data_IF_094895147756
#
_entry.id   IF_094895147756
#
_cell.length_a   1.000
_cell.length_b   1.000
_cell.length_c   1.000
_cell.angle_alpha   90.00
_cell.angle_beta   90.00
_cell.angle_gamma   90.00
#
_symmetry.space_group_name_H-M   'P 1'
#
loop_
_entity.id
_entity.type
_entity.pdbx_description
1 polymer ?
#
# COMPACT_ATOMS: atom_id res chain seq x y z
N UNK A 1 -2.47 4.75 -23.07
CA UNK A 1 -2.52 3.76 -23.23
C UNK A 1 -2.42 3.15 -21.28
N UNK A 2 -3.76 3.35 -21.11
CA UNK A 2 -3.44 2.43 -19.63
C UNK A 2 -3.27 0.86 -19.91
N UNK A 3 -2.02 0.13 -19.21
CA UNK A 3 -2.16 -1.07 -19.56
C UNK A 3 -2.42 -1.66 -18.06
N UNK A 4 -3.78 -2.65 -18.22
CA UNK A 4 -4.11 -3.54 -17.36
C UNK A 4 -3.31 -4.14 -15.86
N UNK A 5 -3.54 -3.58 -14.23
CA UNK A 5 -2.28 -4.23 -13.55
C UNK A 5 -2.47 -5.63 -13.34
N UNK A 6 -1.01 -6.28 -13.67
CA UNK A 6 -1.12 -8.03 -13.58
C UNK A 6 -1.73 -8.22 -11.86
N UNK A 7 -2.13 -9.43 -12.07
CA UNK A 7 -2.37 -9.83 -9.73
C UNK A 7 -1.62 -9.73 -9.11
N UNK A 8 -0.29 -9.61 -9.50
CA UNK A 8 0.71 -9.44 -8.12
C UNK A 8 0.94 -7.67 -8.22
N UNK A 9 0.79 -7.27 -9.59
CA UNK A 9 0.73 -5.77 -8.99
C UNK A 9 -0.31 -5.08 -8.44
N UNK A 10 -1.63 -5.72 -8.54
CA UNK A 10 -2.95 -5.41 -7.72
C UNK A 10 -2.77 -5.81 -6.22
N UNK A 11 -1.99 -6.81 -6.05
CA UNK A 11 -1.64 -7.88 -4.35
C UNK A 11 -0.83 -6.69 -4.04
N UNK A 12 0.55 -6.32 -4.67
CA UNK A 12 1.74 -5.19 -4.00
C UNK A 12 0.57 -3.71 -3.68
N UNK A 13 -0.12 -3.41 -4.50
CA UNK A 13 -0.78 -1.92 -4.24
C UNK A 13 -1.33 -2.04 -3.00
N UNK A 14 -2.33 -2.92 -2.92
CA UNK A 14 -3.26 -3.23 -1.79
C UNK A 14 -2.54 -3.80 -0.67
N UNK A 15 -1.22 -4.42 -0.45
CA UNK A 15 -0.65 -4.81 0.31
C UNK A 15 0.17 -2.90 1.17
N UNK A 16 0.60 -2.29 0.24
CA UNK A 16 0.96 -1.00 0.64
C UNK A 16 0.32 0.07 1.03
N UNK A 17 -1.21 -0.07 0.37
CA UNK A 17 -2.52 1.00 0.45
C UNK A 17 -3.00 0.61 2.23
N UNK A 18 -2.86 -1.22 2.35
CA UNK A 18 -3.58 -1.74 4.18
C UNK A 18 -2.70 -1.01 5.00
N UNK A 19 -1.00 -1.56 4.47
CA UNK A 19 0.48 -0.85 5.33
C UNK A 19 0.14 0.66 5.50
N UNK A 20 -0.34 1.96 4.82
CA UNK A 20 -0.46 3.26 5.02
C UNK A 20 -1.51 3.57 6.02
N UNK A 21 -2.87 2.59 5.71
CA UNK A 21 -4.17 3.47 6.00
C UNK A 21 -3.89 2.30 7.63
N UNK A 22 -3.07 1.90 7.85
CA UNK A 22 -2.60 1.18 9.49
C UNK A 22 -1.56 1.81 9.83
N UNK A 23 -1.20 2.28 9.30
CA UNK A 23 0.01 3.55 9.67
C UNK A 23 -0.62 5.14 10.00
N UNK A 24 -1.21 4.52 9.49
CA UNK A 24 -2.49 6.51 9.49
C UNK A 24 -3.55 6.11 10.80
N UNK A 25 -4.20 4.94 11.53
CA UNK A 25 -4.54 4.67 12.38
C UNK A 25 -4.07 4.58 13.92
N UNK A 26 -2.89 4.05 13.82
CA UNK A 26 -1.92 3.56 14.43
C UNK A 26 -1.50 5.28 15.13
N UNK A 27 -0.84 5.70 14.26
CA UNK A 27 -0.17 7.28 14.71
C UNK A 27 -1.52 8.17 14.70
N UNK A 28 -2.57 8.24 14.51
CA UNK A 28 -4.07 8.93 15.04
C UNK A 28 -4.13 8.89 16.25
N UNK A 29 -3.86 7.57 17.12
CA UNK A 29 -4.21 7.05 18.47
C UNK A 29 -2.92 7.63 19.13
N UNK A 30 -2.94 8.25 19.68
CA UNK A 30 -1.69 8.28 21.15
C UNK A 30 -1.29 7.21 21.90
N UNK A 31 -2.64 6.28 22.27
CA UNK A 31 -2.09 5.43 22.78
C UNK A 31 -1.38 4.53 22.32
N UNK A 32 -1.62 3.84 21.27
CA UNK A 32 -0.94 3.19 20.24
C UNK A 32 0.84 3.71 19.50
N UNK A 33 0.44 4.71 19.49
CA UNK A 33 1.54 5.72 18.72
C UNK A 33 3.50 5.33 19.38
N UNK A 34 3.22 5.06 20.66
CA UNK A 34 4.28 4.52 21.18
C UNK A 34 4.70 3.20 20.83
N UNK A 35 3.94 2.15 20.59
CA UNK A 35 4.12 0.93 20.42
C UNK A 35 3.79 0.56 18.82
N UNK A 36 3.90 1.72 17.78
CA UNK A 36 4.05 1.59 16.42
C UNK A 36 4.75 0.70 16.22
N UNK A 37 5.60 0.58 15.89
CA UNK A 37 6.86 -0.53 15.44
C UNK A 37 5.95 -2.20 15.64
N UNK A 38 5.61 -2.28 16.89
CA UNK A 38 4.55 -3.51 16.83
C UNK A 38 3.45 -4.04 16.08
N UNK A 39 2.79 -2.71 15.55
CA UNK A 39 1.64 -2.97 14.88
C UNK A 39 2.16 -2.69 13.85
N UNK A 40 3.03 -2.10 13.01
CA UNK A 40 3.32 -2.08 12.01
C UNK A 40 4.25 -3.12 11.24
N UNK A 41 4.79 -4.05 12.48
CA UNK A 41 6.11 -5.00 11.83
C UNK A 41 5.31 -5.89 10.47
N UNK A 42 3.94 -6.52 10.93
CA UNK A 42 3.56 -7.44 9.98
C UNK A 42 3.15 -6.80 8.72
N UNK A 43 1.90 -5.41 8.97
CA UNK A 43 2.06 -4.60 7.55
C UNK A 43 3.27 -4.59 6.76
N UNK A 44 4.33 -4.27 6.99
CA UNK A 44 5.60 -3.84 6.57
C UNK A 44 6.07 -5.03 5.95
N UNK A 45 6.38 -6.06 6.38
CA UNK A 45 7.45 -7.41 6.13
C UNK A 45 5.63 -8.20 4.55
N UNK A 46 4.45 -7.57 4.99
CA UNK A 46 3.75 -8.10 3.78
C UNK A 46 3.89 -7.18 2.39
N UNK A 47 3.97 -5.71 2.75
CA UNK A 47 4.16 -4.79 2.00
C UNK A 47 5.04 -5.33 0.79
N UNK A 48 6.42 -5.43 1.79
CA UNK A 48 7.93 -5.99 0.95
C UNK A 48 7.59 -7.06 0.20
N UNK A 49 7.30 -8.19 1.15
CA UNK A 49 7.19 -9.56 0.02
C UNK A 49 6.34 -9.42 -0.76
N UNK A 50 5.12 -8.51 -1.11
CA UNK A 50 4.55 -8.03 -1.50
C UNK A 50 4.90 -7.48 -3.67
N UNK A 51 5.33 -6.32 -2.87
CA UNK A 51 6.50 -5.57 -3.62
C UNK A 51 7.52 -6.83 -3.86
N UNK A 52 8.15 -7.10 -3.73
CA UNK A 52 9.40 -8.09 -4.28
C UNK A 52 8.26 -9.15 -5.47
N UNK A 53 7.62 -9.76 -4.69
CA UNK A 53 6.97 -10.47 -5.76
C UNK A 53 6.16 -9.78 -6.69
N UNK A 54 5.94 -8.98 -7.11
CA UNK A 54 5.93 -7.81 -8.35
C UNK A 54 7.11 -7.53 -9.11
N UNK A 55 8.15 -7.51 -8.53
CA UNK A 55 9.18 -7.09 -9.67
C UNK A 55 9.12 -5.42 -8.90
N UNK A 56 8.85 -4.83 -7.88
CA UNK A 56 8.79 -3.79 -7.45
C UNK A 56 10.07 -3.28 -6.44
N UNK A 57 11.05 -4.17 -6.35
CA UNK A 57 12.10 -4.14 -5.06
C UNK A 57 13.12 -3.55 -6.14
N UNK A 58 13.49 -1.72 -5.92
CA UNK A 58 13.94 -0.97 -6.43
C UNK A 58 13.20 -0.48 -8.14
N UNK A 59 11.76 -0.15 -8.17
CA UNK A 59 11.28 0.72 -9.28
C UNK A 59 10.20 0.94 -7.54
N UNK A 60 10.27 1.63 -7.05
CA UNK A 60 9.32 2.53 -6.55
C UNK A 60 8.19 3.65 -7.29
N UNK A 61 9.27 4.32 -8.62
CA UNK A 61 7.98 4.75 -9.17
C UNK A 61 6.90 4.24 -9.94
N UNK A 62 7.01 2.78 -10.17
CA UNK A 62 5.87 1.91 -11.39
C UNK A 62 4.69 1.12 -9.97
N UNK A 63 5.64 1.56 -9.20
CA UNK A 63 4.40 1.09 -7.61
C UNK A 63 3.44 2.14 -7.49
N UNK A 64 4.27 3.93 -7.10
CA UNK A 64 3.64 4.98 -7.14
C UNK A 64 2.34 5.31 -8.31
N UNK A 65 2.47 5.00 -9.29
CA UNK A 65 1.49 5.20 -10.20
C UNK A 65 0.63 3.90 -10.10
N UNK A 66 0.68 3.22 -9.71
CA UNK A 66 -0.43 2.29 -9.59
C UNK A 66 -1.47 2.87 -8.34
N UNK A 67 -0.28 2.93 -7.32
CA UNK A 67 -1.44 3.23 -5.83
C UNK A 67 -2.03 4.10 -5.86
N UNK A 68 -2.03 5.26 -7.26
CA UNK A 68 -2.22 6.50 -7.22
C UNK A 68 -3.51 6.14 -8.20
N UNK A 69 -3.64 5.26 -9.50
CA UNK A 69 -4.43 4.65 -10.20
C UNK A 69 -5.57 4.27 -9.66
N UNK A 70 -5.01 3.15 -8.37
CA UNK A 70 -6.06 2.32 -6.95
C UNK A 70 -6.91 3.69 -6.59
N UNK A 71 -6.55 4.03 -5.83
CA UNK A 71 -7.19 5.34 -5.20
C UNK A 71 -8.16 6.63 -6.11
N UNK A 72 -7.86 6.27 -7.11
CA UNK A 72 -9.12 7.46 -7.86
C UNK A 72 -10.19 6.13 -8.47
N UNK A 73 -9.74 4.62 -8.92
CA UNK A 73 -10.83 3.67 -9.36
C UNK A 73 -11.64 3.36 -7.43
N UNK A 74 -11.26 3.79 -6.45
CA UNK A 74 -12.06 3.17 -5.02
C UNK A 74 -12.83 4.77 -4.63
N UNK A 75 -12.42 5.64 -5.60
CA UNK A 75 -13.07 7.38 -5.16
C UNK A 75 -14.49 6.99 -5.52
N UNK A 76 -15.72 6.84 -4.91
CA UNK A 76 -17.38 6.67 -5.87
C UNK A 76 -17.53 7.92 -6.19
N UNK A 77 -17.77 8.23 -7.74
CA UNK A 77 -18.14 9.33 -8.76
C UNK A 77 -17.81 10.55 -7.90
N UNK A 78 -17.32 11.32 -7.80
CA UNK A 78 -17.74 12.88 -7.53
C UNK A 78 -18.16 13.46 -9.47
N UNK A 79 -18.78 14.12 -8.79
CA UNK A 79 -19.56 14.44 -10.19
C UNK A 79 -18.81 16.03 -10.77
#
# INVERSE_FOLDING_TARGET
MTTTPTASERAAAQAYLRLVETARAVLADPGLAPAAGMYLASPLAEADEALRRAGFAGNEARLLRLAAGLRDDTAPGAP
#
